data_IF_810535936131
#
_entry.id   IF_810535936131
#
_cell.length_a   1.000
_cell.length_b   1.000
_cell.length_c   1.000
_cell.angle_alpha   90.00
_cell.angle_beta   90.00
_cell.angle_gamma   90.00
#
_symmetry.space_group_name_H-M   'P 1'
#
loop_
_entity.id
_entity.type
_entity.pdbx_description
1 polymer ?
#
# COMPACT_ATOMS: atom_id res chain seq x y z
N UNK A 1 -5.66 -12.44 12.32
CA UNK A 1 -6.87 -11.77 11.82
C UNK A 1 -7.61 -10.96 12.45
N UNK A 2 -7.96 -9.80 11.52
CA UNK A 2 -9.08 -8.77 12.17
C UNK A 2 -10.47 -8.62 10.91
N UNK A 3 -11.36 -8.85 11.48
CA UNK A 3 -12.83 -9.03 10.63
C UNK A 3 -13.64 -7.93 11.12
N UNK A 4 -14.45 -6.66 10.22
CA UNK A 4 -15.14 -5.46 10.72
C UNK A 4 -16.63 -6.02 9.92
N UNK A 5 -17.16 -6.15 10.28
CA UNK A 5 -18.44 -6.23 9.77
C UNK A 5 -19.18 -4.04 9.74
N UNK A 6 -19.29 -4.14 8.33
CA UNK A 6 -19.51 -2.24 8.18
C UNK A 6 -20.80 -1.60 8.17
N UNK A 7 -21.47 -2.97 8.02
CA UNK A 7 -23.39 -2.88 8.22
C UNK A 7 -23.30 -2.73 9.98
N UNK A 8 -22.87 -3.90 11.08
CA UNK A 8 -23.30 -4.16 12.41
C UNK A 8 -22.11 -3.44 13.17
N UNK A 9 -21.11 -2.88 12.72
CA UNK A 9 -19.98 -2.54 13.23
C UNK A 9 -19.58 -3.43 14.20
N UNK A 10 -19.63 -4.80 13.71
CA UNK A 10 -19.49 -5.79 14.52
C UNK A 10 -17.78 -6.43 14.53
N UNK A 11 -16.91 -6.25 15.01
CA UNK A 11 -15.84 -6.42 14.92
C UNK A 11 -15.76 -7.99 15.81
N UNK A 12 -15.02 -9.16 14.95
CA UNK A 12 -14.81 -10.29 15.05
C UNK A 12 -13.13 -10.41 15.12
N UNK A 13 -12.44 -10.98 16.49
CA UNK A 13 -11.08 -11.03 15.99
C UNK A 13 -10.46 -12.54 16.41
N UNK A 14 -11.67 -13.25 16.39
CA UNK A 14 -11.58 -14.67 16.17
C UNK A 14 -12.25 -15.20 15.09
N UNK A 15 -11.73 -16.23 14.60
CA UNK A 15 -12.00 -17.05 13.26
C UNK A 15 -13.37 -17.77 13.58
N UNK A 16 -14.03 -17.98 12.69
CA UNK A 16 -16.02 -18.34 12.81
C UNK A 16 -16.16 -18.60 11.15
N UNK A 17 -16.17 -19.87 11.06
CA UNK A 17 -16.84 -20.01 9.76
C UNK A 17 -17.58 -19.72 9.30
N UNK A 18 -18.89 -19.19 10.13
CA UNK A 18 -20.05 -19.02 9.86
C UNK A 18 -20.26 -17.04 9.80
N UNK A 19 -19.08 -16.38 9.78
CA UNK A 19 -18.93 -14.59 9.70
C UNK A 19 -19.26 -14.39 8.86
N UNK A 20 -19.44 -15.05 7.54
CA UNK A 20 -19.28 -14.16 6.33
C UNK A 20 -20.68 -14.57 5.54
N UNK A 21 -21.26 -13.21 4.93
CA UNK A 21 -22.69 -12.93 4.98
C UNK A 21 -22.39 -12.18 3.06
N UNK A 22 -23.12 -12.48 2.28
CA UNK A 22 -23.13 -11.73 0.87
C UNK A 22 -23.48 -10.10 0.82
N UNK A 23 -24.24 -10.16 1.90
CA UNK A 23 -25.22 -9.31 2.20
C UNK A 23 -24.94 -7.93 2.74
N UNK A 24 -23.81 -8.28 3.37
CA UNK A 24 -22.54 -7.43 4.25
C UNK A 24 -21.52 -7.23 3.79
N UNK A 25 -21.37 -6.18 4.03
CA UNK A 25 -19.67 -5.17 3.43
C UNK A 25 -18.97 -5.65 4.94
N UNK A 26 -17.74 -6.20 4.42
CA UNK A 26 -16.68 -6.41 5.16
C UNK A 26 -15.46 -5.92 4.93
N UNK A 27 -14.54 -5.25 6.09
CA UNK A 27 -13.29 -4.89 5.88
C UNK A 27 -12.62 -6.01 6.58
N UNK A 28 -11.64 -6.95 6.13
CA UNK A 28 -10.83 -7.98 6.90
C UNK A 28 -9.19 -7.85 6.64
N UNK A 29 -8.45 -8.00 7.71
CA UNK A 29 -7.07 -7.86 7.67
C UNK A 29 -6.70 -9.05 8.31
N UNK A 30 -5.47 -9.41 7.70
CA UNK A 30 -4.84 -10.92 7.17
C UNK A 30 -3.69 -10.77 6.86
N UNK A 31 -2.74 -11.69 7.92
CA UNK A 31 -2.05 -12.35 6.97
C UNK A 31 -1.34 -13.41 6.15
N UNK A 32 -1.06 -13.63 5.19
CA UNK A 32 -0.76 -14.79 4.46
C UNK A 32 -0.86 -16.20 4.99
N UNK A 33 -0.22 -16.25 6.37
CA UNK A 33 -0.69 -17.79 6.93
C UNK A 33 -2.11 -18.11 6.98
N UNK A 34 -2.63 -16.99 7.72
CA UNK A 34 -4.15 -17.18 7.79
C UNK A 34 -5.17 -16.95 6.55
N UNK A 35 -4.53 -16.38 5.29
CA UNK A 35 -5.17 -16.66 4.00
C UNK A 35 -5.82 -17.84 4.08
N UNK A 36 -5.41 -19.02 4.27
CA UNK A 36 -6.49 -20.29 4.12
C UNK A 36 -7.20 -20.67 4.71
N UNK A 37 -7.67 -19.97 5.72
CA UNK A 37 -9.05 -19.90 6.35
C UNK A 37 -10.06 -18.92 5.51
N UNK A 38 -9.63 -18.07 4.76
CA UNK A 38 -10.65 -17.39 4.13
C UNK A 38 -10.55 -18.08 2.41
N UNK A 39 -9.87 -18.74 2.16
CA UNK A 39 -9.74 -18.95 0.37
C UNK A 39 -11.51 -19.66 0.24
N UNK A 40 -11.94 -20.47 0.99
CA UNK A 40 -12.86 -21.44 0.42
C UNK A 40 -14.18 -20.23 0.80
N UNK A 41 -14.27 -19.73 2.15
CA UNK A 41 -15.34 -18.64 2.83
C UNK A 41 -15.51 -17.39 1.06
N UNK A 42 -14.25 -17.00 0.82
CA UNK A 42 -14.31 -15.88 0.06
C UNK A 42 -14.40 -16.14 -1.19
N UNK A 43 -13.98 -17.41 -1.81
CA UNK A 43 -14.24 -17.84 -3.25
C UNK A 43 -12.99 -17.41 -4.04
N UNK A 44 -11.58 -17.66 -3.06
CA UNK A 44 -10.80 -16.89 -3.61
C UNK A 44 -9.78 -17.93 -4.37
N UNK A 45 -9.21 -17.28 -6.10
CA UNK A 45 -8.72 -18.12 -6.70
C UNK A 45 -7.64 -18.61 -6.47
N UNK A 46 -7.21 -20.05 -7.02
CA UNK A 46 -5.78 -20.97 -6.76
C UNK A 46 -4.57 -19.53 -6.81
N UNK A 47 -4.61 -18.87 -8.07
CA UNK A 47 -3.39 -18.12 -8.48
C UNK A 47 -3.37 -16.75 -7.59
N UNK A 48 -4.43 -16.40 -7.41
CA UNK A 48 -4.13 -15.05 -6.42
C UNK A 48 -3.71 -15.52 -5.12
N UNK A 49 -4.42 -16.61 -4.94
CA UNK A 49 -3.98 -17.44 -3.09
C UNK A 49 -2.19 -17.62 -2.90
N UNK A 50 -2.05 -18.54 -4.41
CA UNK A 50 -0.01 -18.42 -4.34
C UNK A 50 0.37 -17.44 -4.46
N UNK A 51 -0.29 -16.47 -5.18
CA UNK A 51 0.35 -14.89 -5.17
C UNK A 51 0.39 -14.61 -3.88
N UNK A 52 -0.42 -14.56 -3.23
CA UNK A 52 0.25 -14.17 -1.59
C UNK A 52 1.18 -14.81 -0.61
N UNK A 53 1.22 -16.27 -1.06
CA UNK A 53 2.36 -17.00 -0.74
C UNK A 53 3.30 -17.08 -0.44
N UNK A 54 3.48 -16.46 -1.98
CA UNK A 54 5.20 -16.38 -2.65
C UNK A 54 5.38 -15.17 -3.31
N UNK A 55 6.21 -14.18 -2.48
CA UNK A 55 6.63 -12.82 -2.49
C UNK A 55 7.57 -12.74 -3.74
N UNK A 56 6.70 -11.75 -4.61
CA UNK A 56 7.45 -11.99 -6.29
C UNK A 56 8.43 -10.29 -6.79
N UNK A 57 7.52 -9.25 -5.61
CA UNK A 57 8.10 -8.07 -5.70
C UNK A 57 7.16 -7.29 -7.04
N UNK A 58 6.45 -7.91 -7.92
CA UNK A 58 5.66 -7.68 -8.80
C UNK A 58 4.35 -6.93 -8.27
N UNK A 59 4.11 -5.91 -9.05
CA UNK A 59 3.15 -4.74 -8.64
C UNK A 59 1.97 -5.65 -9.54
N UNK A 60 0.81 -5.86 -9.11
CA UNK A 60 -0.34 -6.37 -10.20
C UNK A 60 -1.71 -6.20 -9.93
N UNK A 61 -2.35 -5.98 -10.53
CA UNK A 61 -3.67 -5.38 -11.00
C UNK A 61 -4.33 -6.46 -11.79
N UNK A 62 -4.93 -7.52 -10.95
CA UNK A 62 -5.74 -8.15 -11.85
C UNK A 62 -7.37 -8.26 -11.68
N UNK A 63 -8.19 -9.03 -12.84
CA UNK A 63 -9.37 -8.44 -12.83
C UNK A 63 -10.29 -10.58 -12.68
N UNK A 64 -10.65 -10.64 -11.54
CA UNK A 64 -11.65 -11.69 -12.10
C UNK A 64 -13.34 -11.69 -11.30
N UNK A 65 -13.76 -12.93 -11.67
CA UNK A 65 -15.04 -12.79 -11.87
C UNK A 65 -15.64 -12.12 -10.69
N UNK A 66 -15.58 -12.14 -9.15
CA UNK A 66 -15.74 -11.95 -7.95
C UNK A 66 -14.90 -10.89 -7.09
N UNK A 67 -14.07 -10.51 -7.52
CA UNK A 67 -12.83 -9.19 -7.20
C UNK A 67 -12.05 -9.33 -8.40
N UNK A 68 -11.65 -7.74 -7.53
CA UNK A 68 -10.21 -7.25 -8.29
C UNK A 68 -9.18 -7.68 -7.43
N UNK A 69 -8.00 -8.16 -8.20
CA UNK A 69 -6.78 -8.70 -7.05
C UNK A 69 -5.63 -7.42 -7.10
N UNK A 70 -5.11 -6.68 -6.04
CA UNK A 70 -4.22 -5.83 -6.42
C UNK A 70 -3.22 -6.31 -5.08
N UNK A 71 -1.60 -6.35 -5.84
CA UNK A 71 -0.40 -6.29 -5.46
C UNK A 71 0.61 -5.72 -5.20
N UNK A 72 0.47 -4.67 -4.45
CA UNK A 72 1.51 -3.52 -4.03
C UNK A 72 2.75 -4.13 -3.41
N UNK A 73 3.52 -2.99 -3.42
CA UNK A 73 5.12 -3.13 -2.34
C UNK A 73 5.15 -2.28 -1.43
N UNK A 74 5.49 -1.81 -0.88
CA UNK A 74 6.23 -0.90 0.38
C UNK A 74 7.19 -1.06 0.70
N UNK A 75 7.89 -0.05 1.36
CA UNK A 75 9.01 -0.24 1.63
C UNK A 75 9.69 0.27 3.00
N UNK A 76 10.17 -0.36 3.52
CA UNK A 76 10.61 0.00 4.96
C UNK A 76 12.11 0.71 5.25
N UNK A 77 12.15 1.42 6.49
CA UNK A 77 13.59 2.26 6.00
C UNK A 77 13.50 2.14 7.65
N UNK A 78 14.63 0.52 8.37
CA UNK A 78 15.15 0.62 9.27
C UNK A 78 16.77 0.43 9.59
N UNK A 79 17.40 1.67 10.13
CA UNK A 79 18.95 1.62 10.18
C UNK A 79 19.01 2.02 8.77
N UNK A 80 20.08 1.04 8.69
CA UNK A 80 20.76 1.25 7.39
C UNK A 80 20.11 -0.10 6.27
N UNK A 81 18.90 -0.54 6.28
CA UNK A 81 18.66 -1.35 5.19
C UNK A 81 16.88 -1.16 5.14
N UNK A 82 17.13 -1.10 3.70
CA UNK A 82 15.69 -1.00 3.08
C UNK A 82 15.13 -2.60 2.72
N UNK A 83 13.87 -2.61 3.74
CA UNK A 83 13.12 -4.00 3.34
C UNK A 83 11.78 -3.57 1.98
N UNK A 84 11.58 -4.39 1.11
CA UNK A 84 10.51 -4.47 0.56
C UNK A 84 9.80 -5.49 0.95
N UNK A 85 8.36 -4.90 1.11
CA UNK A 85 7.52 -5.87 1.44
C UNK A 85 6.46 -5.46 0.39
N UNK A 86 5.55 -6.97 0.21
CA UNK A 86 4.27 -7.16 0.05
C UNK A 86 3.09 -6.90 0.72
N UNK A 87 1.99 -6.28 -0.13
CA UNK A 87 0.79 -5.89 0.21
C UNK A 87 -0.30 -6.27 -0.69
N UNK A 88 -1.52 -7.82 -0.05
CA UNK A 88 -2.05 -8.35 -1.29
C UNK A 88 -3.60 -7.71 -0.55
N UNK A 89 -4.04 -7.13 -2.05
CA UNK A 89 -5.90 -6.56 -1.29
C UNK A 89 -6.74 -7.41 -2.29
N UNK A 90 -7.85 -7.73 -2.11
CA UNK A 90 -8.79 -8.43 -2.99
C UNK A 90 -9.96 -7.27 -2.39
N UNK A 91 -10.85 -6.50 -3.39
CA UNK A 91 -11.54 -5.47 -3.63
C UNK A 91 -12.86 -6.34 -4.00
N UNK A 92 -14.04 -6.49 -3.62
CA UNK A 92 -14.98 -7.03 -4.03
C UNK A 92 -16.27 -6.42 -3.51
N UNK A 93 -17.51 -6.51 -4.40
CA UNK A 93 -18.64 -5.84 -3.85
C UNK A 93 -19.33 -5.41 -2.46
N UNK A 94 -18.40 -7.11 -1.81
CA UNK A 94 -19.11 -7.43 0.12
C UNK A 94 -17.82 -7.66 0.63
N UNK A 95 -16.59 -7.14 0.13
CA UNK A 95 -15.02 -7.35 1.00
C UNK A 95 -14.13 -6.30 0.55
N UNK A 96 -13.56 -5.82 1.54
CA UNK A 96 -12.03 -5.71 0.84
C UNK A 96 -11.14 -6.85 2.11
N UNK A 97 -9.87 -7.60 1.57
CA UNK A 97 -9.28 -8.18 2.23
C UNK A 97 -8.26 -7.53 2.31
N UNK A 98 -7.28 -7.24 3.18
CA UNK A 98 -5.72 -6.39 2.99
C UNK A 98 -5.22 -7.94 4.02
N UNK A 99 -3.87 -7.84 3.20
CA UNK A 99 -3.05 -8.99 3.35
C UNK A 99 -1.72 -8.58 3.28
N UNK A 100 -1.04 -8.35 4.54
CA UNK A 100 0.09 -7.98 4.55
C UNK A 100 0.74 -8.69 6.16
N UNK A 101 2.28 -8.84 6.47
CA UNK A 101 2.83 -9.25 7.58
C UNK A 101 2.65 -8.56 9.03
N UNK A 102 2.38 -8.78 9.92
CA UNK A 102 2.59 -7.82 11.40
C UNK A 102 3.45 -6.92 11.63
N UNK A 103 4.57 -6.76 11.00
CA UNK A 103 5.64 -5.61 11.56
C UNK A 103 5.55 -4.75 9.81
N UNK A 104 4.63 -4.55 9.25
CA UNK A 104 4.11 -3.89 7.78
C UNK A 104 3.66 -2.87 8.46
N UNK A 105 3.75 -1.98 8.41
CA UNK A 105 2.81 -0.31 8.79
C UNK A 105 1.57 -0.36 8.55
N UNK A 106 1.36 -1.25 7.53
CA UNK A 106 -0.01 -1.09 7.22
C UNK A 106 -1.01 -1.60 7.74
N UNK A 107 -0.69 -3.25 8.53
CA UNK A 107 -1.53 -4.20 9.60
C UNK A 107 -1.92 -3.33 10.48
N UNK A 108 -1.03 -2.21 11.41
CA UNK A 108 -1.44 -1.52 12.32
C UNK A 108 -2.62 -0.32 11.73
N UNK A 109 -2.06 0.26 10.83
CA UNK A 109 -3.07 1.20 10.36
C UNK A 109 -4.28 0.20 9.66
N UNK A 110 -4.60 -0.69 9.15
CA UNK A 110 -6.08 -1.33 9.02
C UNK A 110 -6.45 -1.72 9.98
N UNK A 111 -5.67 -2.23 11.44
CA UNK A 111 -6.40 -2.71 12.50
C UNK A 111 -6.61 -1.50 13.28
N UNK A 112 -5.80 -0.69 13.06
CA UNK A 112 -6.81 0.72 13.86
C UNK A 112 -8.15 1.49 13.04
N UNK A 113 -8.23 1.30 11.82
CA UNK A 113 -9.39 1.37 11.37
C UNK A 113 -10.94 0.73 11.76
N UNK A 114 -10.15 -1.07 12.13
CA UNK A 114 -10.65 -1.89 12.45
C UNK A 114 -11.37 -1.70 13.71
N UNK A 115 -10.58 -1.53 14.47
CA UNK A 115 -11.00 -1.22 16.35
C UNK A 115 -11.21 0.27 16.73
N UNK A 116 -10.77 0.85 15.79
CA UNK A 116 -11.56 2.14 15.91
C UNK A 116 -12.57 2.71 14.89
N UNK A 117 -13.38 2.00 14.73
CA UNK A 117 -14.86 1.88 13.64
C UNK A 117 -15.45 2.78 13.68
N UNK A 118 -15.96 3.99 15.16
CA UNK A 118 -16.76 5.20 15.26
C UNK A 118 -15.63 6.30 14.37
N UNK A 119 -14.43 6.53 14.04
CA UNK A 119 -13.50 6.93 12.91
C UNK A 119 -14.23 6.87 11.72
N UNK A 120 -14.60 5.37 11.44
CA UNK A 120 -15.06 5.59 10.08
C UNK A 120 -16.40 5.86 9.70
N UNK A 121 -17.16 5.11 10.59
CA UNK A 121 -18.90 5.88 10.34
C UNK A 121 -18.68 7.30 10.72
N UNK A 122 -18.64 7.92 11.60
CA UNK A 122 -18.39 9.76 11.34
C UNK A 122 -17.89 9.98 10.18
N UNK A 123 -16.87 9.37 9.30
CA UNK A 123 -16.69 10.56 8.17
C UNK A 123 -17.17 9.72 7.19
N UNK A 124 -17.56 8.56 6.83
CA UNK A 124 -17.91 7.65 5.32
C UNK A 124 -18.93 6.80 5.95
N UNK A 125 -20.10 6.92 4.69
CA UNK A 125 -20.98 5.97 5.24
C UNK A 125 -20.66 4.72 5.09
N UNK A 126 -20.78 3.74 6.27
CA UNK A 126 -19.85 2.31 6.14
C UNK A 126 -19.82 1.06 5.27
N UNK A 127 -20.82 1.51 4.55
CA UNK A 127 -21.06 1.04 3.11
C UNK A 127 -20.02 1.20 2.16
N UNK A 128 -19.38 2.46 2.17
CA UNK A 128 -18.65 2.20 0.84
C UNK A 128 -17.20 2.04 0.89
N UNK A 129 -16.80 0.32 0.20
CA UNK A 129 -15.90 0.10 0.50
C UNK A 129 -14.88 0.75 -0.49
N UNK A 130 -15.59 1.12 -1.77
CA UNK A 130 -14.79 1.96 -2.74
C UNK A 130 -13.79 3.36 -1.54
N UNK A 131 -14.42 4.04 -0.92
CA UNK A 131 -14.06 4.78 0.11
C UNK A 131 -12.58 4.11 1.13
N UNK A 132 -12.96 3.07 1.77
CA UNK A 132 -11.87 2.83 2.56
C UNK A 132 -10.93 2.48 1.66
N UNK A 133 -10.96 1.46 0.34
CA UNK A 133 -9.98 1.00 -0.61
C UNK A 133 -9.17 2.58 -1.01
N UNK A 134 -9.73 3.34 -1.10
CA UNK A 134 -9.08 4.61 -1.35
C UNK A 134 -8.05 5.00 -0.55
N UNK A 135 -8.37 4.63 1.09
CA UNK A 135 -7.65 5.55 2.29
C UNK A 135 -6.60 4.61 2.44
N UNK A 136 -6.93 3.42 2.23
CA UNK A 136 -6.07 2.58 1.92
C UNK A 136 -4.28 2.82 1.18
N UNK A 137 -4.68 2.56 -0.33
CA UNK A 137 -4.05 3.22 -0.79
C UNK A 137 -3.52 4.37 -0.77
N UNK A 138 -3.82 5.54 -0.83
CA UNK A 138 -3.73 6.37 -0.51
C UNK A 138 -2.64 6.78 0.97
N UNK A 139 -2.60 5.85 1.98
CA UNK A 139 -1.90 6.06 3.09
C UNK A 139 -0.36 4.97 2.64
N UNK A 140 -0.86 4.27 1.81
CA UNK A 140 0.68 3.54 1.24
C UNK A 140 1.72 4.30 -0.11
N UNK A 141 0.86 5.61 -0.71
CA UNK A 141 1.68 6.96 -1.21
C UNK A 141 1.92 7.47 -0.13
N UNK A 142 1.43 7.74 0.80
CA UNK A 142 1.84 8.80 2.19
C UNK A 142 3.30 8.20 2.57
N UNK A 143 3.05 6.97 2.86
CA UNK A 143 3.71 6.16 3.85
C UNK A 143 5.47 6.18 2.70
N UNK A 144 5.18 6.31 1.32
CA UNK A 144 6.59 5.70 0.37
C UNK A 144 7.04 7.33 0.19
N UNK A 145 6.23 8.58 0.11
CA UNK A 145 6.46 10.06 0.55
C UNK A 145 7.57 10.25 1.65
N UNK A 146 6.88 9.92 2.39
CA UNK A 146 7.63 9.68 4.11
C UNK A 146 8.96 9.11 4.39
N UNK A 147 9.06 8.39 3.55
CA UNK A 147 10.45 7.59 3.34
C UNK A 147 11.37 8.41 2.14
N UNK A 148 10.73 8.46 1.21
CA UNK A 148 11.59 9.80 0.40
C UNK A 148 12.10 11.08 1.23
N UNK A 149 11.52 11.45 2.00
CA UNK A 149 11.43 12.57 2.97
C UNK A 149 12.84 12.35 3.57
N UNK A 150 12.69 10.98 4.32
CA UNK A 150 13.75 10.72 5.16
C UNK A 150 15.12 10.74 4.71
N UNK A 151 15.22 10.36 3.04
CA UNK A 151 16.51 9.76 2.36
C UNK A 151 16.77 10.97 2.11
N UNK A 152 15.91 12.20 1.61
CA UNK A 152 16.35 13.74 1.34
C UNK A 152 16.99 14.38 2.46
N UNK A 153 16.78 14.37 3.81
CA UNK A 153 17.30 14.87 5.17
C UNK A 153 18.23 14.13 5.41
N UNK A 154 18.55 12.92 5.32
CA UNK A 154 19.80 12.08 5.38
C UNK A 154 21.19 12.36 4.02
N UNK A 155 20.40 13.06 2.67
CA UNK A 155 21.13 13.40 1.93
C UNK A 155 21.46 15.08 2.31
N UNK A 156 21.27 15.85 2.98
CA UNK A 156 20.99 17.33 3.52
C UNK A 156 22.65 17.20 4.28
N UNK A 157 21.62 16.10 5.46
CA UNK A 157 23.03 16.34 6.53
C UNK A 157 24.21 15.67 5.88
N UNK A 158 24.63 15.26 5.09
CA UNK A 158 26.06 14.62 4.65
C UNK A 158 26.24 15.69 3.99
N UNK A 159 25.56 16.15 2.88
CA UNK A 159 26.26 17.18 2.54
C UNK A 159 26.94 18.34 3.28
N UNK A 160 26.80 18.79 4.71
CA UNK A 160 26.55 19.59 5.47
C UNK A 160 27.99 19.18 6.41
N UNK A 161 27.78 17.63 6.86
CA UNK A 161 29.18 16.79 7.15
C UNK A 161 30.21 17.07 5.96
N UNK A 162 30.10 16.60 4.90
CA UNK A 162 31.38 16.68 3.54
C UNK A 162 31.78 18.46 3.61
N UNK A 163 31.10 19.30 3.73
CA UNK A 163 31.36 20.71 3.55
C UNK A 163 32.16 21.30 4.49
N UNK A 164 31.97 20.52 6.13
CA UNK A 164 32.87 20.58 7.46
C UNK A 164 34.05 19.96 7.24
N UNK A 165 34.36 18.55 6.47
CA UNK A 165 35.16 17.92 6.35
C UNK A 165 35.23 16.16 5.86
N UNK A 166 36.02 16.35 4.92
CA UNK A 166 35.81 14.72 3.90
C UNK A 166 36.73 13.97 4.83
N UNK A 167 35.86 12.93 5.01
CA UNK A 167 36.73 11.64 5.62
C UNK A 167 36.28 10.06 4.83
N UNK A 168 36.92 8.72 5.24
CA UNK A 168 36.82 7.74 4.52
C UNK A 168 35.22 7.19 5.09
N UNK A 169 34.74 7.46 5.72
CA UNK A 169 33.26 7.41 6.40
C UNK A 169 31.80 7.78 5.46
N UNK A 170 32.35 9.21 4.65
CA UNK A 170 31.37 9.54 3.68
C UNK A 170 31.06 8.74 2.69
N UNK A 171 32.19 8.21 2.46
CA UNK A 171 32.13 7.60 1.00
C UNK A 171 31.36 6.33 0.88
N UNK A 172 31.31 5.70 2.42
CA UNK A 172 30.17 4.65 2.61
C UNK A 172 28.82 5.19 2.88
N UNK A 173 28.59 6.30 3.68
CA UNK A 173 27.29 6.98 3.77
C UNK A 173 26.82 7.43 2.13
N UNK A 174 27.55 7.71 1.39
CA UNK A 174 26.85 8.06 -0.12
C UNK A 174 26.87 7.20 -0.76
N UNK A 175 27.57 5.61 -0.94
CA UNK A 175 27.02 4.62 -1.24
C UNK A 175 25.67 3.96 -0.96
N UNK A 176 25.71 3.97 0.56
CA UNK A 176 24.59 3.81 1.04
C UNK A 176 23.54 4.64 0.31
N UNK A 177 22.96 5.99 0.83
CA UNK A 177 22.47 6.72 -0.01
C UNK A 177 21.94 6.67 -1.20
N UNK A 178 22.82 6.50 -1.88
CA UNK A 178 22.53 5.93 -3.35
C UNK A 178 21.93 4.48 -3.79
N UNK A 179 22.06 3.71 -3.00
CA UNK A 179 21.24 2.30 -3.29
C UNK A 179 20.31 2.38 -2.31
N UNK A 180 20.25 3.37 -1.39
CA UNK A 180 18.54 3.87 -0.96
C UNK A 180 17.48 3.72 -2.32
N UNK A 181 18.16 5.49 -2.41
CA UNK A 181 17.49 6.15 -3.38
C UNK A 181 17.30 4.91 -5.00
N UNK A 182 18.41 3.74 -5.38
CA UNK A 182 18.04 3.08 -6.37
C UNK A 182 16.89 1.86 -5.90
N UNK A 183 16.84 1.44 -4.49
CA UNK A 183 15.89 0.96 -4.25
C UNK A 183 14.05 1.32 -4.49
N UNK A 184 13.85 2.58 -3.78
CA UNK A 184 12.57 3.76 -3.93
C UNK A 184 12.90 3.88 -5.09
N UNK A 185 13.29 4.34 -6.03
CA UNK A 185 13.15 4.49 -7.42
C UNK A 185 12.35 3.03 -8.36
N UNK A 186 12.90 1.91 -8.10
CA UNK A 186 12.70 0.54 -8.71
C UNK A 186 10.92 0.18 -7.64
N UNK A 187 11.03 0.62 -6.81
CA UNK A 187 9.46 0.39 -5.90
C UNK A 187 8.64 1.22 -6.56
N UNK A 188 8.90 2.55 -6.62
CA UNK A 188 7.34 3.09 -6.92
C UNK A 188 7.65 3.41 -8.52
N UNK A 189 8.34 3.12 -9.50
CA UNK A 189 8.32 3.33 -10.79
C UNK A 189 6.88 2.10 -11.18
N UNK A 190 6.94 0.87 -10.50
CA UNK A 190 5.50 0.07 -10.96
C UNK A 190 4.50 0.78 -10.60
N UNK A 191 4.32 1.32 -9.57
CA UNK A 191 3.37 2.01 -9.02
C UNK A 191 2.65 3.24 -10.40
N UNK A 192 3.13 3.89 -11.52
CA UNK A 192 2.82 4.22 -12.32
C UNK A 192 1.86 3.50 -13.44
N UNK A 193 2.28 2.18 -13.73
CA UNK A 193 1.36 1.49 -14.35
C UNK A 193 0.00 0.86 -13.56
N UNK A 194 -0.15 1.19 -12.29
CA UNK A 194 -1.54 1.17 -11.97
C UNK A 194 -1.92 2.43 -11.65
N UNK A 195 -1.38 3.97 -11.41
CA UNK A 195 -2.27 4.82 -11.51
C UNK A 195 -2.86 5.00 -12.87
N UNK A 196 -2.45 4.54 -14.21
CA UNK A 196 -3.00 4.66 -15.51
C UNK A 196 -3.78 3.42 -15.62
N UNK A 197 -3.61 2.34 -15.07
CA UNK A 197 -4.94 1.39 -15.03
C UNK A 197 -5.84 1.28 -14.44
N UNK A 198 -5.51 2.39 -12.95
CA UNK A 198 -7.12 2.79 -12.13
C UNK A 198 -7.91 3.91 -13.00
N UNK A 199 -7.48 4.79 -13.90
CA UNK A 199 -8.00 5.38 -14.75
C UNK A 199 -8.58 5.04 -15.76
N UNK A 200 -7.92 4.15 -16.46
CA UNK A 200 -8.07 3.72 -17.99
C UNK A 200 -9.16 2.39 -17.63
N UNK A 201 -9.27 1.65 -16.94
CA UNK A 201 -9.74 0.43 -16.60
C UNK A 201 -11.08 0.18 -16.48
N UNK A 202 -11.48 -0.28 -16.51
CA UNK A 202 -12.85 -0.85 -16.26
C UNK A 202 -13.10 -1.90 -14.70
N UNK A 203 -12.32 -1.09 -13.92
CA UNK A 203 -12.61 -1.39 -12.35
C UNK A 203 -13.41 -1.86 -11.90
N UNK A 204 -14.16 -2.83 -11.99
CA UNK A 204 -15.30 -3.15 -11.36
C UNK A 204 -15.78 -2.24 -10.48
N UNK A 205 -14.73 -2.90 -9.28
CA UNK A 205 -14.63 -2.51 -7.48
C UNK A 205 -14.21 -1.13 -7.12
N UNK A 206 -13.32 -0.86 -7.82
CA UNK A 206 -12.67 0.74 -8.12
C UNK A 206 -13.75 2.02 -8.68
N UNK A 207 -14.07 1.19 -9.84
CA UNK A 207 -15.29 2.07 -10.41
C UNK A 207 -16.42 1.33 -10.08
N UNK A 208 -17.23 2.66 -9.36
CA UNK A 208 -18.12 2.62 -8.98
C UNK A 208 -19.31 2.94 -10.08
N UNK A 209 -20.46 2.06 -10.74
CA UNK A 209 -21.28 1.83 -11.31
C UNK A 209 -22.18 3.15 -11.54
N UNK A 210 -22.66 3.68 -10.07
CA UNK A 210 -23.17 4.55 -10.10
C UNK A 210 -21.51 6.09 -9.34
N UNK A 211 -20.95 6.47 -10.55
CA UNK A 211 -19.75 7.55 -10.12
C UNK A 211 -20.41 8.93 -9.89
N UNK A 212 -19.94 9.38 -8.50
CA UNK A 212 -19.93 10.16 -7.72
C UNK A 212 -19.25 10.79 -8.66
N UNK A 213 -19.35 12.09 -8.82
CA UNK A 213 -17.86 12.96 -9.25
C UNK A 213 -16.59 12.95 -8.42
N UNK A 214 -17.24 12.61 -6.86
CA UNK A 214 -15.85 12.67 -5.63
C UNK A 214 -15.31 11.26 -5.79
N UNK A 215 -15.83 10.07 -6.49
CA UNK A 215 -14.75 8.95 -6.69
C UNK A 215 -13.85 9.04 -7.94
N UNK A 216 -14.41 9.84 -8.62
CA UNK A 216 -13.39 9.63 -9.99
C UNK A 216 -12.30 10.89 -9.41
N UNK A 217 -13.04 12.00 -8.43
CA UNK A 217 -11.47 13.09 -8.20
C UNK A 217 -10.68 12.02 -6.93
N UNK A 218 -11.25 11.24 -6.44
CA UNK A 218 -10.80 10.75 -5.67
C UNK A 218 -9.41 9.50 -6.19
N UNK A 219 -9.96 8.77 -7.75
CA UNK A 219 -8.97 7.94 -8.21
C UNK A 219 -7.88 8.73 -9.14
N UNK A 220 -8.63 10.06 -9.53
CA UNK A 220 -7.35 10.92 -10.48
C UNK A 220 -6.55 11.62 -8.98
N UNK A 221 -7.08 11.71 -7.30
CA UNK A 221 -5.89 12.02 -6.64
C UNK A 221 -5.08 10.64 -6.13
N UNK A 222 -5.30 9.90 -6.68
CA UNK A 222 -4.49 8.95 -6.39
C UNK A 222 -3.42 8.78 -7.53
N UNK A 223 -3.91 8.31 -8.98
CA UNK A 223 -3.00 8.62 -9.65
C UNK A 223 -1.59 9.94 -9.96
N UNK A 224 -2.59 10.94 -9.58
CA UNK A 224 -1.48 12.29 -9.58
C UNK A 224 -0.75 12.21 -8.30
N UNK A 225 -1.09 11.06 -7.14
CA UNK A 225 -0.64 11.17 -6.11
C UNK A 225 0.86 10.11 -6.31
N UNK A 226 0.75 8.99 -7.20
CA UNK A 226 1.85 8.12 -7.90
C UNK A 226 3.05 8.60 -8.68
N UNK A 227 2.09 9.78 -9.57
CA UNK A 227 3.24 10.92 -10.62
C UNK A 227 3.83 11.76 -9.96
N UNK A 228 3.63 12.35 -8.44
CA UNK A 228 4.32 12.69 -7.74
C UNK A 228 5.58 12.42 -6.77
N UNK A 229 4.93 11.49 -6.07
CA UNK A 229 5.83 10.22 -5.78
C UNK A 229 7.25 9.81 -6.79
N UNK A 230 6.68 9.43 -7.82
CA UNK A 230 7.81 9.06 -8.87
C UNK A 230 8.98 9.78 -9.03
N UNK A 231 8.32 11.13 -8.99
CA UNK A 231 8.89 12.17 -9.77
C UNK A 231 9.77 12.57 -8.66
N UNK A 232 9.60 12.30 -7.38
CA UNK A 232 10.17 13.07 -6.42
C UNK A 232 11.29 11.94 -6.01
N UNK A 233 11.02 10.31 -6.14
CA UNK A 233 11.81 9.47 -6.44
C UNK A 233 13.19 9.96 -7.58
N UNK A 234 13.24 10.39 -8.28
CA UNK A 234 13.97 10.85 -9.47
C UNK A 234 14.43 11.50 -8.98
N UNK A 235 13.73 12.82 -8.74
CA UNK A 235 14.87 13.74 -7.77
C UNK A 235 15.52 13.82 -6.79
N UNK A 236 14.89 12.90 -5.75
CA UNK A 236 15.92 12.70 -4.86
C UNK A 236 17.33 11.72 -4.87
N UNK A 237 17.29 10.33 -6.11
CA UNK A 237 18.23 10.05 -6.48
C UNK A 237 19.45 10.62 -7.12
N UNK A 238 18.81 12.05 -7.70
CA UNK A 238 19.93 12.91 -8.81
C UNK A 238 20.23 13.59 -7.65
N UNK A 239 19.37 14.55 -6.46
CA UNK A 239 20.61 14.47 -5.57
C UNK A 239 22.15 13.82 -4.77
N UNK A 240 21.51 12.78 -4.66
CA UNK A 240 22.22 11.61 -4.06
C UNK A 240 23.37 11.53 -4.88
N UNK A 241 23.12 11.45 -6.45
CA UNK A 241 24.64 11.34 -7.04
C UNK A 241 25.62 12.64 -7.10
N UNK A 242 24.45 13.97 -7.09
CA UNK A 242 25.87 14.78 -6.69
C UNK A 242 26.82 14.79 -5.54
N UNK A 243 26.15 14.24 -4.78
CA UNK A 243 27.18 13.62 -3.55
C UNK A 243 28.49 13.77 -3.74
N UNK A 244 28.82 12.81 -4.69
CA UNK A 244 29.99 12.76 -5.22
C UNK A 244 30.94 13.67 -5.67
N UNK A 245 30.18 14.69 -6.04
CA UNK A 245 30.85 15.77 -7.17
C UNK A 245 31.34 16.93 -6.14
N UNK A 246 30.95 16.82 -4.80
CA UNK A 246 31.38 17.99 -3.47
C UNK A 246 32.85 17.33 -2.92
#
# INVERSE_FOLDING_TARGET
>A
MYILNLKTAEIIDHFREDFYSKVYPYLILSTACELKLLKDILDIDEITFNDCLEFDENIKLDLFDNYDFLSLNTCELSGNEAKIEEVNMYLSDNFILVICEKDNFLYDYVKSMILNNSKIQKHYNPSNLFKISYLIIKNIIIHEFENLEKVEDMILDLEDEIMEGTDDEHILKINYIRSLTRILVKNTRPLLYLGDRILKDNFRYLKYNDMKRSNLDNLQSIDFGIDKLYNFALSTRELADKLLDI
#
